data_IF_071683872491
#
_entry.id   IF_071683872491
#
_cell.length_a   1.000
_cell.length_b   1.000
_cell.length_c   1.000
_cell.angle_alpha   90.00
_cell.angle_beta   90.00
_cell.angle_gamma   90.00
#
_symmetry.space_group_name_H-M   'P 1'
#
loop_
_entity.id
_entity.type
_entity.pdbx_description
1 polymer ?
#
# COMPACT_ATOMS: atom_id res chain seq x y z
N UNK A 1 -49.03 -3.11 -29.84
CA UNK A 1 -48.16 -3.06 -28.60
C UNK A 1 -46.99 -2.89 -29.13
N UNK A 2 -46.08 -1.56 -28.98
CA UNK A 2 -45.41 -0.80 -29.52
C UNK A 2 -44.36 -0.49 -28.35
N UNK A 3 -43.49 -1.30 -28.36
CA UNK A 3 -42.18 -1.24 -27.15
C UNK A 3 -41.41 0.16 -27.68
N UNK A 4 -41.62 0.85 -25.88
CA UNK A 4 -40.71 2.17 -26.59
C UNK A 4 -38.77 1.71 -26.15
N UNK A 5 -38.46 2.73 -26.60
CA UNK A 5 -36.77 2.48 -26.57
C UNK A 5 -36.20 2.98 -25.56
N UNK A 6 -35.28 1.82 -24.98
CA UNK A 6 -34.87 2.60 -23.63
C UNK A 6 -33.84 3.59 -23.54
N UNK A 7 -33.87 4.66 -22.53
CA UNK A 7 -32.94 5.98 -22.37
C UNK A 7 -31.83 5.49 -22.43
N UNK A 8 -30.84 6.07 -23.55
CA UNK A 8 -29.59 5.95 -23.34
C UNK A 8 -29.43 6.49 -21.88
N UNK A 9 -28.41 6.76 -21.29
CA UNK A 9 -27.86 6.98 -19.93
C UNK A 9 -27.53 8.57 -20.76
N UNK A 10 -27.83 9.97 -20.47
CA UNK A 10 -27.16 10.93 -20.91
C UNK A 10 -25.81 11.12 -20.43
N UNK A 11 -24.78 11.04 -20.72
CA UNK A 11 -23.17 10.72 -20.40
C UNK A 11 -23.08 12.99 -20.56
N UNK A 12 -23.43 12.87 -18.85
CA UNK A 12 -22.85 14.47 -18.45
C UNK A 12 -21.65 15.18 -19.39
N UNK A 13 -22.09 15.62 -20.33
CA UNK A 13 -20.68 16.90 -20.73
C UNK A 13 -20.20 17.90 -20.29
N UNK A 14 -18.87 18.00 -19.62
CA UNK A 14 -18.81 19.25 -18.53
C UNK A 14 -18.32 19.98 -19.74
N UNK A 15 -18.57 21.01 -20.18
CA UNK A 15 -18.02 21.50 -21.57
C UNK A 15 -16.99 23.09 -20.76
N UNK A 16 -15.66 22.81 -20.52
CA UNK A 16 -14.94 23.43 -20.07
C UNK A 16 -14.56 25.07 -21.23
N UNK A 17 -14.98 25.91 -21.44
CA UNK A 17 -15.05 26.98 -22.20
C UNK A 17 -14.50 28.28 -21.39
N UNK A 18 -13.40 28.94 -21.52
CA UNK A 18 -12.93 30.21 -21.01
C UNK A 18 -13.72 31.17 -21.24
N UNK A 19 -15.18 31.33 -21.55
CA UNK A 19 -16.11 32.49 -21.37
C UNK A 19 -17.25 32.06 -20.49
N UNK A 20 -17.87 32.88 -19.70
CA UNK A 20 -18.30 32.94 -19.22
C UNK A 20 -20.22 32.81 -19.75
N UNK A 21 -20.37 32.68 -21.20
CA UNK A 21 -21.35 32.49 -21.53
C UNK A 21 -21.80 31.06 -21.75
N UNK A 22 -22.94 30.50 -21.08
CA UNK A 22 -24.02 29.36 -20.82
C UNK A 22 -24.82 29.23 -22.19
N UNK A 23 -23.96 28.44 -22.84
CA UNK A 23 -25.95 28.05 -23.84
C UNK A 23 -25.03 28.20 -25.15
N UNK A 24 -23.92 28.50 -25.80
CA UNK A 24 -23.45 28.73 -27.06
C UNK A 24 -23.23 27.63 -27.88
N UNK A 25 -23.74 26.77 -28.49
CA UNK A 25 -23.31 25.97 -29.57
C UNK A 25 -22.34 26.40 -30.61
N UNK A 26 -21.23 25.86 -30.05
CA UNK A 26 -19.90 26.73 -30.91
C UNK A 26 -19.50 25.40 -31.57
N UNK A 27 -20.55 24.79 -32.38
CA UNK A 27 -19.80 23.96 -33.42
C UNK A 27 -19.98 24.88 -34.87
N UNK A 28 -18.56 24.92 -35.11
CA UNK A 28 -18.27 25.40 -36.24
C UNK A 28 -17.23 26.01 -36.50
N UNK A 29 -16.27 26.78 -35.79
CA UNK A 29 -14.96 27.34 -35.46
C UNK A 29 -13.88 27.68 -34.88
N UNK A 30 -13.57 26.73 -34.28
CA UNK A 30 -12.19 26.00 -33.21
C UNK A 30 -12.89 24.51 -32.87
N UNK A 31 -11.10 23.93 -33.15
CA UNK A 31 -11.76 22.15 -32.62
C UNK A 31 -11.53 22.48 -31.08
N UNK A 32 -12.88 21.65 -30.89
CA UNK A 32 -13.30 21.82 -29.50
C UNK A 32 -12.65 20.70 -28.84
N UNK A 33 -12.03 20.17 -27.93
CA UNK A 33 -11.59 18.96 -27.41
C UNK A 33 -12.70 18.61 -26.42
N UNK A 34 -13.86 18.05 -26.16
CA UNK A 34 -14.85 17.41 -25.39
C UNK A 34 -13.93 16.96 -24.32
N UNK A 35 -13.57 16.80 -23.42
CA UNK A 35 -13.19 16.12 -22.32
C UNK A 35 -14.31 15.36 -21.22
N UNK A 36 -14.46 13.88 -21.33
CA UNK A 36 -14.86 13.32 -20.69
C UNK A 36 -14.46 13.16 -19.06
N UNK A 37 -15.45 12.68 -18.06
CA UNK A 37 -15.11 12.27 -16.64
C UNK A 37 -13.68 11.67 -16.73
N UNK A 38 -13.46 10.52 -17.75
CA UNK A 38 -12.23 9.76 -17.45
C UNK A 38 -11.42 10.49 -18.17
N UNK A 39 -10.56 11.60 -19.33
CA UNK A 39 -10.20 12.25 -19.42
C UNK A 39 -9.67 13.28 -18.10
N UNK A 40 -10.79 14.15 -17.64
CA UNK A 40 -10.25 14.87 -16.38
C UNK A 40 -9.62 13.85 -15.34
N UNK A 41 -10.43 13.23 -14.68
CA UNK A 41 -9.60 11.83 -13.97
C UNK A 41 -8.02 11.34 -14.21
N UNK A 42 -7.50 11.05 -15.59
CA UNK A 42 -6.56 10.73 -16.02
C UNK A 42 -5.62 12.22 -15.96
N UNK A 43 -6.13 13.51 -16.22
CA UNK A 43 -5.45 14.51 -16.04
C UNK A 43 -4.53 15.02 -14.96
N UNK A 44 -5.83 14.95 -13.83
CA UNK A 44 -6.03 14.96 -12.74
C UNK A 44 -4.70 13.83 -11.96
N UNK A 45 -5.07 12.69 -12.48
CA UNK A 45 -4.26 11.63 -11.95
C UNK A 45 -2.68 11.60 -12.61
N UNK A 46 -2.14 12.09 -13.29
CA UNK A 46 -0.85 12.26 -13.40
C UNK A 46 -0.39 13.90 -13.15
N UNK A 47 -1.05 14.34 -12.59
CA UNK A 47 -0.56 15.72 -11.57
C UNK A 47 -0.72 15.86 -10.44
N UNK A 48 -1.50 14.98 -9.97
CA UNK A 48 -1.54 14.95 -8.33
C UNK A 48 -0.89 13.59 -8.01
N UNK A 49 -0.40 12.47 -8.54
CA UNK A 49 -0.11 11.36 -8.24
C UNK A 49 -1.33 10.47 -7.58
N UNK A 50 -2.69 10.77 -7.50
CA UNK A 50 -4.05 10.12 -7.48
C UNK A 50 -4.58 9.55 -8.13
N UNK A 51 -4.33 7.94 -8.26
CA UNK A 51 -5.04 7.05 -9.68
C UNK A 51 -6.03 7.17 -10.03
N UNK A 52 -6.14 7.04 -10.98
CA UNK A 52 -7.86 7.38 -11.96
C UNK A 52 -8.43 6.49 -11.09
N UNK A 53 -8.74 5.22 -10.36
CA UNK A 53 -9.54 4.80 -9.93
C UNK A 53 -9.64 4.95 -8.65
N UNK A 54 -9.40 6.13 -8.10
CA UNK A 54 -9.69 6.88 -6.46
C UNK A 54 -10.91 7.89 -7.15
N UNK A 55 -10.36 8.55 -8.44
CA UNK A 55 -10.96 9.14 -8.77
C UNK A 55 -12.98 8.83 -9.39
N UNK A 56 -13.05 8.11 -9.80
CA UNK A 56 -14.26 7.15 -10.47
C UNK A 56 -15.23 6.51 -9.40
N UNK A 57 -16.62 6.35 -9.34
CA UNK A 57 -17.40 6.11 -8.69
C UNK A 57 -17.73 4.38 -8.44
N UNK A 58 -17.00 3.79 -9.38
CA UNK A 58 -17.25 2.37 -10.48
C UNK A 58 -16.31 1.50 -8.97
N UNK A 59 -15.31 2.14 -7.90
CA UNK A 59 -14.05 1.41 -7.24
C UNK A 59 -15.00 0.91 -6.19
N UNK A 60 -16.26 0.99 -5.48
CA UNK A 60 -17.35 0.62 -4.66
C UNK A 60 -17.42 -1.51 -4.67
N UNK A 61 -18.12 -1.57 -5.77
CA UNK A 61 -18.10 -2.45 -6.81
C UNK A 61 -16.43 -3.51 -7.07
N UNK A 62 -15.42 -2.72 -6.74
CA UNK A 62 -14.10 -3.81 -7.23
C UNK A 62 -13.86 -4.09 -5.58
N UNK A 63 -14.04 -3.06 -4.73
CA UNK A 63 -13.44 -3.10 -3.81
C UNK A 63 -14.35 -4.39 -2.42
N UNK A 64 -15.71 -4.75 -3.16
CA UNK A 64 -16.25 -5.98 -2.39
C UNK A 64 -15.82 -7.24 -3.13
N UNK A 65 -14.76 -6.88 -3.76
CA UNK A 65 -14.18 -8.84 -4.55
C UNK A 65 -12.84 -8.21 -4.52
N UNK A 66 -12.25 -7.56 -3.27
CA UNK A 66 -10.90 -7.39 -3.37
C UNK A 66 -10.36 -8.65 -2.64
N UNK A 67 -11.11 -9.63 -1.40
CA UNK A 67 -10.36 -10.65 -1.22
C UNK A 67 -10.61 -11.76 -2.58
N UNK A 68 -11.75 -11.92 -3.37
CA UNK A 68 -11.96 -12.75 -4.24
C UNK A 68 -10.55 -12.67 -5.51
N UNK A 69 -10.54 -11.51 -5.83
CA UNK A 69 -9.25 -11.25 -7.11
C UNK A 69 -8.02 -11.87 -6.41
N UNK A 70 -7.63 -10.94 -5.18
CA UNK A 70 -6.60 -11.78 -4.66
C UNK A 70 -6.09 -12.93 -4.40
N UNK A 71 -7.06 -13.99 -3.87
CA UNK A 71 -6.97 -15.22 -3.92
C UNK A 71 -6.86 -15.99 -5.32
N UNK A 72 -7.31 -15.79 -6.25
CA UNK A 72 -7.05 -15.91 -7.43
C UNK A 72 -5.68 -16.09 -8.15
N UNK A 73 -4.91 -14.93 -7.43
CA UNK A 73 -3.32 -14.86 -7.80
C UNK A 73 -2.61 -14.94 -7.13
N UNK A 74 -3.19 -14.99 -5.43
CA UNK A 74 -2.05 -15.73 -4.30
C UNK A 74 -2.40 -17.03 -3.47
N UNK A 75 -2.28 -17.51 -3.65
CA UNK A 75 -2.54 -19.43 -3.79
C UNK A 75 -1.80 -19.81 -2.22
N UNK A 76 -2.93 -20.14 -1.07
CA UNK A 76 -2.62 -20.63 0.11
C UNK A 76 -2.17 -19.52 1.15
N UNK A 77 -2.74 -18.29 0.90
CA UNK A 77 -2.36 -16.83 1.95
C UNK A 77 -3.62 -16.36 2.64
N UNK A 78 -4.99 -17.09 2.49
CA UNK A 78 -6.30 -16.96 3.12
C UNK A 78 -6.28 -15.59 4.26
N UNK A 79 -5.30 -15.97 5.63
CA UNK A 79 -5.57 -15.07 6.58
C UNK A 79 -4.71 -13.89 6.57
N UNK A 80 -4.18 -14.31 5.28
CA UNK A 80 -3.23 -12.41 4.80
C UNK A 80 -3.99 -11.70 4.07
N UNK A 81 -4.72 -12.60 3.20
CA UNK A 81 -5.51 -12.17 1.81
C UNK A 81 -6.68 -11.27 2.61
N UNK A 82 -7.35 -11.83 3.41
CA UNK A 82 -8.44 -11.19 4.17
C UNK A 82 -7.95 -10.21 5.07
N UNK A 83 -7.26 -10.28 5.79
CA UNK A 83 -6.76 -9.34 6.52
C UNK A 83 -6.29 -7.98 5.83
N UNK A 84 -5.82 -7.80 4.74
CA UNK A 84 -5.50 -6.98 4.26
C UNK A 84 -7.09 -6.07 3.46
N UNK A 85 -7.59 -7.31 3.09
CA UNK A 85 -8.92 -6.81 2.52
C UNK A 85 -10.04 -5.79 3.33
N UNK A 86 -9.97 -6.68 4.21
CA UNK A 86 -10.55 -5.93 5.30
C UNK A 86 -10.03 -4.09 5.85
N UNK A 87 -8.65 -4.34 6.07
CA UNK A 87 -8.44 -3.46 6.40
C UNK A 87 -8.18 -1.93 5.17
N UNK A 88 -8.18 -2.57 4.03
CA UNK A 88 -8.61 -1.72 2.75
C UNK A 88 -10.09 -1.07 2.48
N UNK A 89 -10.59 -1.98 3.25
CA UNK A 89 -12.48 -1.88 3.12
C UNK A 89 -12.83 -0.81 3.67
N UNK A 90 -12.50 -0.88 5.38
CA UNK A 90 -12.42 0.11 6.38
C UNK A 90 -11.70 1.32 6.05
N UNK A 91 -10.53 1.12 5.69
CA UNK A 91 -10.21 2.83 5.30
C UNK A 91 -11.09 3.48 4.25
N UNK A 92 -11.33 2.86 3.43
CA UNK A 92 -12.31 3.25 2.14
C UNK A 92 -13.77 3.71 2.49
N UNK A 93 -14.22 3.26 3.45
CA UNK A 93 -15.44 3.21 4.19
C UNK A 93 -15.07 4.35 5.14
N UNK A 94 -14.16 4.86 5.60
CA UNK A 94 -13.94 6.36 6.58
C UNK A 94 -13.67 5.89 7.87
N UNK A 95 -13.41 4.47 7.90
CA UNK A 95 -13.23 3.71 9.22
C UNK A 95 -12.08 4.14 10.29
N UNK A 96 -11.24 4.46 9.48
CA UNK A 96 -10.00 4.50 9.86
C UNK A 96 -9.40 5.96 10.20
N UNK A 97 -8.33 5.92 11.39
CA UNK A 97 -7.79 6.96 11.84
C UNK A 97 -7.14 7.35 10.29
N UNK A 98 -7.61 8.96 10.24
CA UNK A 98 -7.27 9.74 9.14
C UNK A 98 -5.41 10.29 9.71
N UNK A 99 -5.05 9.80 10.90
CA UNK A 99 -3.81 10.56 10.55
C UNK A 99 -2.67 8.95 10.61
N UNK A 100 -2.96 7.83 10.53
CA UNK A 100 -2.79 6.74 9.83
C UNK A 100 -2.48 6.32 8.52
N UNK A 101 -1.33 5.46 8.28
CA UNK A 101 -1.47 4.28 6.95
C UNK A 101 -2.66 3.65 6.67
N UNK A 102 -3.22 3.35 5.48
CA UNK A 102 -4.87 2.87 5.11
C UNK A 102 -4.48 1.85 5.75
N UNK A 103 -3.42 0.56 6.26
CA UNK A 103 -3.01 -0.40 6.90
C UNK A 103 -1.46 -0.85 7.84
N UNK A 104 -1.37 -1.05 7.96
CA UNK A 104 0.12 -1.88 8.76
C UNK A 104 0.30 -3.30 9.00
N UNK A 105 0.51 -4.01 8.59
CA UNK A 105 0.81 -5.48 8.09
C UNK A 105 2.36 -6.15 8.76
N UNK A 106 2.30 -7.03 9.64
CA UNK A 106 2.98 -8.19 9.43
C UNK A 106 3.31 -9.29 9.18
N UNK A 107 3.44 -9.66 8.43
CA UNK A 107 3.85 -10.87 7.25
C UNK A 107 5.25 -12.14 7.70
N UNK A 108 4.53 -13.53 8.44
CA UNK A 108 5.63 -13.88 9.08
C UNK A 108 6.27 -15.58 8.46
N UNK A 109 6.70 -15.75 8.25
CA UNK A 109 6.91 -17.19 7.71
C UNK A 109 8.34 -17.45 6.84
N UNK A 110 8.64 -18.53 6.15
CA UNK A 110 9.66 -19.18 5.62
C UNK A 110 9.53 -18.48 4.41
N UNK A 111 10.70 -17.89 3.69
CA UNK A 111 11.31 -17.74 2.48
C UNK A 111 10.19 -18.48 1.34
N UNK A 112 9.65 -17.79 0.37
CA UNK A 112 9.24 -18.33 -0.59
C UNK A 112 7.68 -18.80 -0.79
N UNK A 113 6.90 -18.40 0.23
CA UNK A 113 5.92 -18.43 0.85
C UNK A 113 4.78 -17.33 0.15
N UNK A 114 5.11 -16.80 -0.88
CA UNK A 114 4.73 -15.58 -1.14
C UNK A 114 4.18 -14.06 -0.74
N UNK A 115 5.05 -13.84 0.36
CA UNK A 115 4.81 -12.87 0.89
C UNK A 115 4.90 -11.14 -0.19
N UNK A 116 6.30 -11.10 -0.38
CA UNK A 116 6.32 -10.06 -1.66
C UNK A 116 5.35 -10.17 -2.78
N UNK A 117 4.95 -11.70 -3.04
CA UNK A 117 4.09 -11.65 -4.05
C UNK A 117 3.11 -10.96 -4.31
N UNK A 118 2.08 -11.26 -2.71
CA UNK A 118 0.74 -10.66 -1.93
C UNK A 118 1.36 -9.23 -2.23
N UNK A 119 2.63 -8.97 -1.87
CA UNK A 119 2.20 -7.15 -1.72
C UNK A 119 2.25 -6.44 -2.76
N UNK A 120 3.25 -7.21 -4.11
CA UNK A 120 2.80 -7.08 -5.54
C UNK A 120 1.58 -6.54 -5.83
N UNK A 121 1.11 -7.68 -5.92
CA UNK A 121 -0.63 -7.80 -6.18
C UNK A 121 -1.23 -6.98 -5.97
N UNK A 122 -1.09 -6.47 -4.69
CA UNK A 122 -2.13 -6.05 -3.64
C UNK A 122 -1.75 -4.27 -4.44
N UNK A 123 -0.61 -4.00 -4.77
CA UNK A 123 -0.22 -2.71 -5.76
C UNK A 123 -0.65 -2.40 -6.37
N UNK A 124 -0.60 -3.14 -7.37
CA UNK A 124 -0.86 -3.69 -8.76
C UNK A 124 -2.93 -2.91 -8.61
N UNK A 125 -3.16 -4.20 -7.76
CA UNK A 125 -4.74 -3.96 -7.94
C UNK A 125 -4.94 -2.40 -6.90
N UNK A 126 -4.62 -2.10 -5.68
CA UNK A 126 -4.92 -0.83 -5.18
C UNK A 126 -4.76 0.28 -5.88
N UNK A 127 -3.46 0.31 -6.57
CA UNK A 127 -2.82 1.44 -7.10
C UNK A 127 -2.68 1.55 -9.07
N UNK A 128 -2.87 0.42 -9.56
CA UNK A 128 -3.48 0.36 -10.94
C UNK A 128 -1.65 -0.03 -11.53
N UNK A 129 -0.14 -0.20 -11.04
CA UNK A 129 0.84 -0.64 -11.09
C UNK A 129 1.65 -1.26 -10.75
N UNK A 130 2.18 -2.43 -10.40
CA UNK A 130 2.87 -3.15 -10.08
C UNK A 130 4.32 -2.14 -9.29
N UNK A 131 4.29 -1.24 -10.31
CA UNK A 131 5.53 0.02 -9.90
C UNK A 131 5.10 1.14 -8.66
N UNK A 132 3.85 0.46 -8.13
CA UNK A 132 3.84 1.33 -6.71
C UNK A 132 3.53 0.51 -5.66
N UNK A 133 4.67 -0.56 -5.63
CA UNK A 133 5.70 -1.27 -4.59
C UNK A 133 6.61 -0.39 -4.55
N UNK A 134 7.07 0.05 -3.36
CA UNK A 134 8.69 0.60 -2.94
C UNK A 134 8.39 -0.53 -1.96
N UNK A 135 10.00 -1.35 -2.30
CA UNK A 135 10.03 -2.45 -1.44
C UNK A 135 11.83 -2.19 -1.05
N UNK A 136 11.87 -2.32 0.76
CA UNK A 136 13.17 -1.74 1.00
C UNK A 136 13.67 -3.09 1.65
N UNK A 137 14.90 -3.37 1.27
CA UNK A 137 15.64 -4.13 2.29
C UNK A 137 16.11 -4.22 3.16
N UNK A 138 15.77 -4.45 4.45
CA UNK A 138 16.53 -4.24 5.51
C UNK A 138 17.74 -4.93 5.68
N UNK A 139 18.24 -5.83 5.19
CA UNK A 139 19.55 -6.70 4.88
C UNK A 139 20.67 -4.63 4.63
N UNK A 140 20.00 -4.18 4.13
CA UNK A 140 21.03 -3.01 3.57
C UNK A 140 21.23 -2.26 4.90
N UNK A 141 20.10 -1.78 6.18
CA UNK A 141 20.18 -1.06 6.71
C UNK A 141 20.32 -1.74 8.40
N UNK A 142 21.36 -2.54 7.80
CA UNK A 142 21.91 -3.16 9.40
C UNK A 142 22.68 -2.53 10.31
N UNK A 143 23.64 -2.04 10.09
CA UNK A 143 24.35 -0.69 10.49
C UNK A 143 23.94 0.88 10.77
N UNK A 144 23.92 1.21 11.92
CA UNK A 144 23.79 2.96 12.01
C UNK A 144 23.78 3.93 11.38
N UNK A 145 24.90 3.87 10.58
CA UNK A 145 25.03 4.76 9.28
C UNK A 145 24.56 4.40 8.33
N UNK A 146 23.78 3.38 7.80
CA UNK A 146 22.98 2.94 6.66
C UNK A 146 21.73 3.71 7.05
N UNK A 147 21.70 3.78 8.13
CA UNK A 147 19.84 4.17 8.62
C UNK A 147 19.48 5.64 8.33
N UNK A 148 20.57 6.74 7.74
CA UNK A 148 20.42 8.18 7.53
C UNK A 148 19.80 7.47 6.22
N UNK A 149 20.32 6.65 5.45
CA UNK A 149 19.71 6.46 3.95
C UNK A 149 18.12 6.55 3.99
N UNK A 150 17.53 6.20 4.85
CA UNK A 150 16.11 6.22 4.72
C UNK A 150 15.62 7.49 4.12
N UNK A 151 15.76 8.49 5.57
CA UNK A 151 15.50 9.81 6.00
C UNK A 151 16.40 11.20 4.75
N UNK A 152 17.71 10.62 4.61
CA UNK A 152 18.68 11.53 3.96
C UNK A 152 19.73 12.06 5.42
N UNK A 153 20.99 12.22 4.49
CA UNK A 153 22.47 12.07 5.11
C UNK A 153 22.21 13.71 5.94
N UNK A 154 22.61 13.90 7.07
CA UNK A 154 22.25 15.22 7.60
C UNK A 154 22.97 16.17 6.52
N UNK A 155 23.27 17.88 7.23
CA UNK A 155 24.18 18.65 6.06
C UNK A 155 25.78 18.37 6.47
N UNK A 156 26.47 18.61 5.15
CA UNK A 156 27.95 18.22 5.22
C UNK A 156 28.52 16.73 5.18
N UNK A 157 27.23 15.95 5.04
CA UNK A 157 27.81 14.52 5.01
C UNK A 157 27.14 13.81 3.33
N UNK A 158 28.35 12.95 2.81
CA UNK A 158 28.24 12.72 1.34
C UNK A 158 26.50 12.33 1.69
N UNK A 159 25.81 12.07 0.14
CA UNK A 159 24.69 11.87 -0.27
C UNK A 159 23.81 12.64 0.43
N UNK A 160 23.80 14.36 1.10
CA UNK A 160 23.23 15.04 1.32
C UNK A 160 21.62 15.37 0.23
N UNK A 161 22.47 15.87 -0.77
CA UNK A 161 21.34 16.34 -1.89
C UNK A 161 20.49 14.91 -2.61
N UNK A 162 21.12 13.84 -2.63
CA UNK A 162 20.45 12.61 -2.91
C UNK A 162 19.25 12.45 -2.44
N UNK A 163 18.90 13.03 -1.19
CA UNK A 163 17.85 12.85 -0.04
C UNK A 163 17.45 11.74 0.37
N UNK A 164 16.41 10.96 1.23
CA UNK A 164 16.39 9.85 1.49
C UNK A 164 15.84 8.61 0.83
N UNK A 165 16.11 7.71 0.69
CA UNK A 165 15.71 6.24 -0.03
C UNK A 165 13.96 6.49 0.01
N UNK A 166 13.71 6.42 1.28
CA UNK A 166 12.07 5.70 1.75
C UNK A 166 11.54 7.38 1.26
N UNK A 167 12.18 8.72 1.97
CA UNK A 167 11.06 9.70 1.80
C UNK A 167 11.25 10.16 0.30
N UNK A 168 11.94 9.95 -0.18
CA UNK A 168 11.88 10.58 -1.84
C UNK A 168 10.94 9.45 -2.34
N UNK A 169 11.21 7.74 -2.18
CA UNK A 169 10.11 7.00 -2.76
C UNK A 169 8.79 7.62 -2.60
N UNK A 170 8.28 7.87 -1.90
CA UNK A 170 7.05 7.88 -0.69
C UNK A 170 6.84 9.76 -1.61
N UNK A 171 7.06 10.65 -1.58
CA UNK A 171 7.12 12.12 -1.88
C UNK A 171 6.64 11.68 -3.83
N UNK A 172 7.70 10.70 -4.64
CA UNK A 172 7.20 10.50 -5.89
C UNK A 172 5.89 9.59 -5.96
N UNK A 173 5.49 8.99 -4.72
CA UNK A 173 4.85 7.55 -5.38
C UNK A 173 4.02 7.98 -3.81
N UNK A 174 2.80 8.93 -3.28
CA UNK A 174 2.28 9.00 -2.26
C UNK A 174 1.45 7.69 -2.12
N UNK A 175 0.61 7.42 -2.93
CA UNK A 175 -0.38 6.08 -3.27
C UNK A 175 0.42 4.82 -3.26
N UNK A 176 1.27 4.09 -2.85
CA UNK A 176 1.81 3.17 -2.66
C UNK A 176 1.77 2.48 -1.69
N UNK A 177 2.36 0.85 -1.93
CA UNK A 177 2.55 -0.41 -0.80
C UNK A 177 3.83 -0.15 -0.56
N UNK A 178 4.23 -0.28 0.49
CA UNK A 178 6.00 -0.15 1.21
C UNK A 178 5.89 -1.55 1.92
N UNK A 179 7.04 -2.56 1.26
CA UNK A 179 7.37 -3.57 2.18
C UNK A 179 8.87 -3.17 2.19
N UNK A 180 8.92 -3.37 3.39
CA UNK A 180 10.03 -3.52 4.37
C UNK A 180 10.76 -5.14 4.92
N UNK A 181 11.41 -5.65 3.88
CA UNK A 181 11.66 -7.06 3.78
C UNK A 181 12.76 -7.05 5.35
N UNK A 182 12.57 -8.22 5.49
CA UNK A 182 13.30 -8.86 6.65
C UNK A 182 13.67 -8.23 7.48
N UNK A 183 12.58 -7.42 8.46
CA UNK A 183 12.82 -6.45 9.26
C UNK A 183 13.46 -6.99 10.69
N UNK A 184 13.87 -8.01 10.98
CA UNK A 184 14.46 -8.73 11.87
C UNK A 184 16.02 -8.17 12.02
N UNK A 185 16.38 -7.87 10.82
CA UNK A 185 17.59 -7.28 10.47
C UNK A 185 18.26 -5.96 10.53
N UNK A 186 17.06 -5.19 10.59
CA UNK A 186 17.26 -4.05 10.87
C UNK A 186 18.03 -3.43 12.00
N UNK A 187 18.29 -2.46 12.19
CA UNK A 187 19.56 -1.78 13.24
C UNK A 187 18.08 -1.16 13.73
N UNK A 188 18.82 -1.17 15.38
CA UNK A 188 17.23 -0.43 16.11
C UNK A 188 16.51 0.70 16.19
N UNK A 189 17.60 1.62 15.55
CA UNK A 189 16.81 2.84 15.08
C UNK A 189 16.34 2.69 13.22
N UNK A 190 16.01 1.56 12.94
CA UNK A 190 14.79 1.96 11.79
C UNK A 190 13.69 2.09 12.43
N UNK A 191 13.12 1.31 13.30
CA UNK A 191 12.22 1.22 14.35
C UNK A 191 11.71 2.38 15.14
N UNK A 192 12.48 3.27 15.22
CA UNK A 192 12.08 4.84 15.83
C UNK A 192 11.71 5.66 14.80
N UNK A 193 12.37 5.48 13.36
CA UNK A 193 11.51 5.91 12.12
C UNK A 193 10.10 5.37 11.94
N UNK A 194 9.79 4.14 11.72
CA UNK A 194 8.86 3.26 11.69
C UNK A 194 8.03 3.73 12.34
N UNK A 195 8.20 3.46 13.96
CA UNK A 195 7.13 4.18 15.05
C UNK A 195 7.05 5.52 14.09
N UNK A 196 7.32 6.75 14.20
CA UNK A 196 6.76 8.17 13.68
C UNK A 196 5.47 7.56 12.53
N UNK A 197 6.00 6.66 11.55
CA UNK A 197 5.15 6.48 10.07
C UNK A 197 4.14 6.15 10.77
N UNK A 198 4.04 4.96 11.54
CA UNK A 198 2.59 4.16 11.53
C UNK A 198 1.78 4.81 12.71
N UNK A 199 2.39 5.48 13.75
CA UNK A 199 1.86 6.19 14.71
C UNK A 199 1.24 7.91 14.27
N UNK A 200 2.06 8.79 13.65
CA UNK A 200 1.60 9.73 12.77
C UNK A 200 1.16 10.01 11.56
N UNK A 201 1.43 8.83 10.54
CA UNK A 201 1.31 8.61 9.18
C UNK A 201 2.30 10.03 8.41
N UNK A 202 3.34 9.75 8.70
CA UNK A 202 3.79 11.09 8.30
C UNK A 202 5.75 10.99 8.83
N UNK A 203 6.18 11.60 8.08
CA UNK A 203 7.87 11.28 8.15
C UNK A 203 8.76 12.40 8.06
N UNK A 204 9.07 12.74 8.60
CA UNK A 204 10.40 14.45 8.08
C UNK A 204 11.39 14.06 8.04
N UNK A 205 11.86 14.00 6.35
CA UNK A 205 13.57 14.24 6.08
C UNK A 205 14.22 14.93 6.59
N UNK A 206 15.64 14.67 6.15
CA UNK A 206 17.24 15.32 6.68
C UNK A 206 16.77 17.02 6.45
N UNK A 207 15.88 17.45 5.22
CA UNK A 207 15.52 18.91 4.31
C UNK A 207 14.06 19.74 5.39
N UNK A 208 13.82 18.80 6.42
CA UNK A 208 12.58 19.15 6.87
C UNK A 208 11.37 19.18 6.28
N UNK A 209 11.79 18.43 4.76
CA UNK A 209 10.14 18.16 4.59
C UNK A 209 9.40 17.02 5.32
N UNK A 210 7.73 17.47 5.39
CA UNK A 210 7.50 16.04 5.65
C UNK A 210 6.88 15.36 4.78
N UNK A 211 7.51 13.92 4.78
CA UNK A 211 6.51 13.48 3.84
C UNK A 211 5.17 12.39 4.17
N UNK A 212 4.22 12.30 3.66
CA UNK A 212 2.90 12.04 4.18
C UNK A 212 2.85 9.87 3.35
N UNK A 213 2.66 9.40 4.54
CA UNK A 213 2.29 8.11 4.38
C UNK A 213 0.44 7.81 4.79
N UNK A 214 -0.09 8.40 4.98
CA UNK A 214 -1.52 8.55 5.02
C UNK A 214 -2.39 7.45 3.95
N UNK A 215 -1.89 7.61 2.46
CA UNK A 215 -2.98 7.00 1.81
C UNK A 215 -1.54 5.68 0.94
N UNK A 216 -0.30 5.23 2.22
CA UNK A 216 0.14 3.73 1.80
C UNK A 216 -0.34 3.12 2.62
N UNK A 217 0.20 1.79 2.31
CA UNK A 217 -0.07 0.49 2.89
C UNK A 217 1.26 0.01 3.29
N UNK A 218 1.21 -0.46 4.46
CA UNK A 218 2.84 -0.72 5.17
C UNK A 218 2.49 -2.17 5.17
N UNK A 219 3.82 -3.17 4.99
CA UNK A 219 4.04 -4.50 4.96
C UNK A 219 5.20 -4.92 5.31
N UNK A 220 5.36 -5.44 6.78
CA UNK A 220 6.80 -5.75 7.21
C UNK A 220 7.03 -7.74 7.11
N UNK A 221 7.54 -7.77 6.21
CA UNK A 221 7.82 -9.18 6.49
C UNK A 221 9.02 -9.57 7.46
N UNK A 222 8.96 -10.74 8.17
CA UNK A 222 9.76 -11.50 8.86
C UNK A 222 9.83 -13.19 8.48
N UNK A 223 11.11 -13.49 8.55
CA UNK A 223 11.72 -14.72 7.90
C UNK A 223 12.07 -15.87 9.99
N UNK A 224 12.06 -14.87 11.06
CA UNK A 224 12.00 -15.03 12.15
C UNK A 224 10.79 -16.42 12.04
N UNK A 225 11.26 -17.16 13.19
CA UNK A 225 10.57 -18.50 13.62
C UNK A 225 10.37 -19.85 12.21
N UNK A 226 10.81 -19.10 11.19
CA UNK A 226 10.77 -20.59 10.29
C UNK A 226 11.33 -21.48 10.53
N UNK A 227 12.25 -21.81 11.02
CA UNK A 227 13.06 -23.45 11.30
C UNK A 227 11.99 -23.58 12.37
N UNK A 228 11.81 -23.03 13.24
CA UNK A 228 10.12 -23.63 13.76
C UNK A 228 8.75 -24.00 13.23
N UNK A 229 8.29 -23.17 12.59
CA UNK A 229 7.01 -23.34 11.46
C UNK A 229 7.16 -24.83 10.78
N UNK A 230 8.51 -24.58 10.19
CA UNK A 230 9.24 -25.93 9.24
C UNK A 230 8.78 -27.11 10.36
N UNK A 231 9.46 -27.25 11.32
CA UNK A 231 9.76 -28.35 12.44
C UNK A 231 8.35 -28.49 12.93
N UNK A 232 7.31 -27.80 13.28
CA UNK A 232 5.76 -28.73 13.44
C UNK A 232 4.98 -29.09 12.40
N UNK A 233 5.61 -28.13 10.89
CA UNK A 233 5.09 -28.67 9.75
C UNK A 233 5.21 -30.54 9.46
N UNK A 234 6.24 -30.93 10.10
CA UNK A 234 6.57 -31.94 9.83
C UNK A 234 5.68 -33.08 10.76
N UNK A 235 5.44 -32.58 11.79
CA UNK A 235 4.49 -33.14 12.65
C UNK A 235 3.32 -33.30 12.42
N UNK A 236 2.76 -32.58 11.46
CA UNK A 236 1.13 -32.27 11.60
C UNK A 236 0.73 -33.56 10.94
N UNK A 237 0.05 -34.36 11.62
CA UNK A 237 -0.99 -35.82 11.08
C UNK A 237 -2.24 -35.14 11.80
N UNK A 238 -3.28 -35.79 10.50
CA UNK A 238 -4.55 -35.84 10.49
C UNK A 238 -5.56 -34.80 11.66
N UNK A 239 -5.14 -35.35 12.78
CA UNK A 239 -5.87 -35.35 14.11
C UNK A 239 -5.63 -33.73 14.98
N UNK A 240 -4.35 -33.59 14.99
CA UNK A 240 -3.74 -32.56 15.72
C UNK A 240 -3.91 -31.14 14.95
N UNK A 241 -4.21 -31.12 13.79
CA UNK A 241 -3.58 -29.53 13.00
C UNK A 241 -3.98 -28.35 13.58
N UNK A 242 -4.94 -28.17 14.21
CA UNK A 242 -5.81 -26.76 15.00
C UNK A 242 -4.52 -26.70 15.98
N UNK A 243 -4.53 -27.94 16.84
CA UNK A 243 -3.21 -27.46 18.24
C UNK A 243 -2.33 -26.99 17.93
N UNK A 244 -1.74 -28.17 16.83
CA UNK A 244 -0.51 -27.51 16.34
C UNK A 244 -0.25 -26.24 15.38
N UNK A 245 -0.94 -25.63 15.07
CA UNK A 245 -0.93 -24.21 14.50
C UNK A 245 -1.44 -23.52 15.58
N UNK A 246 -2.34 -23.43 16.46
CA UNK A 246 -2.31 -22.53 17.65
C UNK A 246 -0.85 -22.60 18.19
N UNK A 247 -0.35 -23.29 18.61
CA UNK A 247 1.10 -23.41 19.80
C UNK A 247 1.84 -22.86 18.82
N UNK A 248 2.00 -23.39 17.51
CA UNK A 248 2.90 -22.74 16.50
C UNK A 248 2.85 -21.00 16.55
N UNK A 249 1.74 -20.67 16.24
CA UNK A 249 1.28 -19.42 16.21
C UNK A 249 1.97 -18.41 17.76
N UNK A 250 1.94 -19.04 18.63
CA UNK A 250 1.78 -18.59 20.08
C UNK A 250 2.95 -18.54 20.17
N UNK A 251 4.37 -19.71 19.91
CA UNK A 251 5.49 -19.65 20.01
C UNK A 251 6.31 -18.52 19.04
N UNK A 252 5.92 -18.25 18.33
CA UNK A 252 6.14 -17.61 17.23
C UNK A 252 6.04 -16.11 17.90
N UNK A 253 5.03 -15.93 17.70
CA UNK A 253 4.83 -14.45 18.64
C UNK A 253 5.84 -14.33 19.51
N UNK A 254 6.03 -15.21 20.79
CA UNK A 254 6.55 -15.20 21.54
C UNK A 254 8.23 -14.86 21.14
N UNK A 255 8.60 -15.05 20.49
CA UNK A 255 10.07 -15.07 19.27
C UNK A 255 9.86 -13.79 19.39
N UNK A 256 8.79 -13.11 18.52
CA UNK A 256 8.91 -11.66 18.02
C UNK A 256 8.95 -10.77 19.27
N UNK A 257 7.99 -11.05 20.07
CA UNK A 257 8.14 -9.91 21.37
C UNK A 257 9.30 -9.87 21.90
N UNK A 258 10.39 -11.07 21.58
CA UNK A 258 11.77 -10.29 22.28
C UNK A 258 12.68 -10.01 21.75
N UNK A 259 11.89 -10.24 20.19
CA UNK A 259 13.16 -9.28 19.27
C UNK A 259 12.73 -7.78 18.47
N UNK A 260 11.53 -8.19 18.27
CA UNK A 260 10.73 -6.49 17.91
C UNK A 260 9.88 -6.08 18.88
N UNK A 261 10.12 -4.72 19.23
CA UNK A 261 9.62 -3.56 20.44
C UNK A 261 7.95 -4.03 20.49
N UNK A 262 7.34 -3.93 21.26
CA UNK A 262 6.09 -4.21 21.96
C UNK A 262 5.27 -3.52 20.41
N UNK A 263 5.64 -1.93 20.66
CA UNK A 263 4.42 -0.91 19.66
C UNK A 263 4.51 -1.56 18.35
N UNK A 264 5.23 -2.72 17.76
CA UNK A 264 4.69 -2.93 16.73
C UNK A 264 3.92 -4.28 16.70
N UNK A 265 3.56 -4.82 17.61
CA UNK A 265 2.79 -5.96 17.99
C UNK A 265 1.35 -5.73 18.50
#
# INVERSE_FOLDING_TARGET
AETAPAKADEVETITVTGSRLKGVDMEGAMPITVLDEDDIAKVVSTWTGIPVSRLMEGEKKKLAHLDEILHQRVIGQDEAVKAVSEAVIRARAGIKDPNKPIGTFMFLGPTGVGKTHLAKELAKYMFGSSDALIRIDMSEFMEKFTVSRLVGAPPGYVGYDEGGQLTEAIRRKPYSVVLFDEIEKAHPDVFNILLQVLDDGRLTDNKGRVVNFKNTIIIMTSNMGSSYIQSQMEKLHGSNKEEVIEETKKEVMNMLKKTIRPEFL
#
